data_IF_520100956513
#
_entry.id   IF_520100956513
#
_cell.length_a   1.000
_cell.length_b   1.000
_cell.length_c   1.000
_cell.angle_alpha   90.00
_cell.angle_beta   90.00
_cell.angle_gamma   90.00
#
_symmetry.space_group_name_H-M   'P 1'
#
loop_
_entity.id
_entity.type
_entity.pdbx_description
1 polymer ?
#
# COMPACT_ATOMS: atom_id res chain seq x y z
N UNK A 1 -16.43 -21.19 -24.49
CA UNK A 1 -17.44 -20.05 -24.11
C UNK A 1 -18.52 -21.20 -23.33
N UNK A 2 -19.05 -21.69 -24.29
CA UNK A 2 -19.96 -22.91 -24.12
C UNK A 2 -19.55 -24.19 -23.14
N UNK A 3 -18.62 -24.50 -23.17
CA UNK A 3 -17.94 -26.09 -22.57
C UNK A 3 -17.90 -25.38 -21.15
N UNK A 4 -17.79 -24.36 -20.58
CA UNK A 4 -17.47 -24.09 -19.18
C UNK A 4 -18.38 -23.28 -18.48
N UNK A 5 -19.57 -22.29 -19.25
CA UNK A 5 -20.61 -21.64 -19.23
C UNK A 5 -19.88 -20.05 -18.56
N UNK A 6 -18.73 -20.07 -19.39
CA UNK A 6 -17.91 -18.69 -19.17
C UNK A 6 -17.88 -17.70 -20.50
N UNK A 7 -18.10 -16.53 -20.26
CA UNK A 7 -18.08 -15.86 -21.37
C UNK A 7 -16.79 -15.19 -21.65
N UNK A 8 -16.45 -15.31 -23.31
CA UNK A 8 -16.02 -14.65 -23.50
C UNK A 8 -14.65 -13.38 -23.00
N UNK A 9 -15.34 -12.27 -22.65
CA UNK A 9 -14.99 -11.15 -21.86
C UNK A 9 -13.94 -12.02 -20.60
N UNK A 10 -14.27 -12.57 -19.73
CA UNK A 10 -14.06 -13.24 -18.90
C UNK A 10 -12.65 -14.07 -19.01
N UNK A 11 -12.61 -14.86 -19.65
CA UNK A 11 -11.38 -15.46 -20.51
C UNK A 11 -9.92 -14.51 -20.99
N UNK A 12 -10.85 -13.57 -22.02
CA UNK A 12 -10.04 -12.94 -22.31
C UNK A 12 -9.29 -11.81 -21.08
N UNK A 13 -10.00 -11.53 -20.50
CA UNK A 13 -9.84 -10.70 -19.13
C UNK A 13 -8.35 -11.20 -18.44
N UNK A 14 -8.86 -12.65 -17.87
CA UNK A 14 -7.69 -13.50 -17.26
C UNK A 14 -6.38 -13.65 -17.88
N UNK A 15 -6.44 -14.42 -19.61
CA UNK A 15 -5.25 -14.22 -20.18
C UNK A 15 -4.48 -12.92 -20.15
N UNK A 16 -5.45 -11.66 -20.35
CA UNK A 16 -4.71 -10.44 -20.13
C UNK A 16 -3.79 -10.01 -18.88
N UNK A 17 -4.75 -10.55 -17.93
CA UNK A 17 -3.65 -10.16 -16.87
C UNK A 17 -2.90 -11.43 -16.61
N UNK A 18 -2.51 -12.87 -16.62
CA UNK A 18 -1.65 -13.61 -16.66
C UNK A 18 -0.76 -13.06 -17.95
N UNK A 19 -0.79 -12.64 -18.85
CA UNK A 19 0.20 -11.88 -19.38
C UNK A 19 1.05 -10.86 -19.15
N UNK A 20 0.44 -10.28 -18.13
CA UNK A 20 1.14 -9.20 -17.42
C UNK A 20 1.85 -9.25 -15.99
N UNK A 21 1.07 -10.05 -15.32
CA UNK A 21 1.32 -10.35 -13.94
C UNK A 21 1.88 -11.85 -13.70
N UNK A 22 1.98 -13.08 -14.71
CA UNK A 22 1.92 -14.45 -14.46
C UNK A 22 0.46 -14.83 -13.55
N UNK A 23 1.00 -15.88 -12.80
CA UNK A 23 0.05 -16.75 -11.99
C UNK A 23 -0.44 -16.02 -11.47
N UNK A 24 0.67 -14.96 -10.15
CA UNK A 24 -0.47 -13.82 -9.79
C UNK A 24 -0.90 -12.67 -10.01
N UNK A 25 -1.38 -12.70 -11.15
CA UNK A 25 -2.60 -11.85 -11.84
C UNK A 25 -3.72 -12.44 -12.20
N UNK A 26 -3.98 -13.48 -11.64
CA UNK A 26 -4.93 -14.30 -11.52
C UNK A 26 -5.86 -14.84 -10.43
N UNK A 27 -4.85 -13.78 -9.05
CA UNK A 27 -5.22 -13.85 -7.78
C UNK A 27 -6.43 -13.09 -7.57
N UNK A 28 -7.30 -13.71 -6.97
CA UNK A 28 -8.54 -12.63 -6.20
C UNK A 28 -7.90 -11.97 -4.84
N UNK A 29 -7.67 -10.08 -4.99
CA UNK A 29 -7.15 -9.54 -4.27
C UNK A 29 -8.54 -9.04 -3.96
N UNK A 30 -9.80 -9.06 -4.56
CA UNK A 30 -10.78 -8.02 -3.83
C UNK A 30 -11.24 -7.50 -2.86
N UNK A 31 -11.81 -6.90 -2.21
CA UNK A 31 -11.43 -6.69 -0.41
C UNK A 31 -10.08 -6.72 -0.28
N UNK A 32 -9.00 -7.05 -0.40
CA UNK A 32 -7.47 -7.07 0.26
C UNK A 32 -6.73 -5.71 0.31
N UNK A 33 -6.88 -5.06 1.19
CA UNK A 33 -5.64 -3.98 1.34
C UNK A 33 -4.49 -4.47 0.94
N UNK A 34 -3.43 -3.31 0.26
CA UNK A 34 -2.03 -3.61 -0.32
C UNK A 34 -1.34 -4.22 0.50
N UNK A 35 -0.97 -3.87 1.49
CA UNK A 35 -0.86 -4.23 3.38
C UNK A 35 -0.80 -5.07 3.52
N UNK A 36 -1.84 -6.03 3.18
CA UNK A 36 -2.23 -7.22 3.61
C UNK A 36 -1.99 -8.66 2.46
N UNK A 37 -1.68 -8.41 1.47
CA UNK A 37 -1.28 -8.82 0.69
C UNK A 37 0.21 -8.97 0.29
N UNK A 38 0.12 -10.93 0.03
CA UNK A 38 1.68 -11.24 0.14
C UNK A 38 2.74 -10.41 -1.05
N UNK A 39 3.87 -9.84 -0.65
CA UNK A 39 4.40 -8.54 -1.26
C UNK A 39 5.28 -9.07 -2.05
N UNK A 40 5.62 -10.64 -2.62
CA UNK A 40 5.93 -11.04 -3.66
C UNK A 40 4.42 -11.05 -4.68
N UNK A 41 3.92 -11.12 -4.45
CA UNK A 41 2.52 -10.46 -5.59
C UNK A 41 2.04 -9.25 -6.44
N UNK A 42 3.08 -8.64 -5.36
CA UNK A 42 2.79 -6.59 -5.42
C UNK A 42 3.75 -6.69 -6.90
N UNK A 43 3.22 -5.54 -7.70
CA UNK A 43 4.24 -4.85 -8.89
C UNK A 43 4.69 -4.11 -8.05
N UNK A 44 6.26 -3.56 -8.46
CA UNK A 44 7.06 -2.58 -8.72
C UNK A 44 6.11 -1.27 -8.49
N UNK A 45 4.99 -0.81 -8.61
CA UNK A 45 4.13 0.06 -8.58
C UNK A 45 3.75 0.08 -7.21
N UNK A 46 3.15 -0.92 -7.10
CA UNK A 46 2.19 -1.45 -5.44
C UNK A 46 2.92 -1.22 -4.18
N UNK A 47 4.71 -2.18 -4.77
CA UNK A 47 5.67 -1.61 -3.91
C UNK A 47 5.83 -0.60 -3.29
N UNK A 48 6.39 -0.03 -4.28
CA UNK A 48 6.56 2.07 -4.54
C UNK A 48 5.68 2.54 -3.76
N UNK A 49 4.41 2.62 -3.80
CA UNK A 49 3.29 2.98 -3.51
C UNK A 49 2.64 2.66 -1.61
N UNK A 50 3.47 1.94 -1.65
CA UNK A 50 3.23 1.09 0.18
C UNK A 50 4.20 1.75 0.81
N UNK A 51 5.55 1.77 0.54
CA UNK A 51 6.96 2.30 0.30
C UNK A 51 6.42 3.80 0.94
N UNK A 52 6.30 4.32 -0.04
CA UNK A 52 5.59 5.54 0.06
C UNK A 52 4.57 6.29 1.29
N UNK A 53 3.78 5.33 1.53
CA UNK A 53 2.96 5.19 2.80
C UNK A 53 3.33 4.91 3.98
N UNK A 54 4.09 3.96 4.40
CA UNK A 54 4.96 4.40 4.96
C UNK A 54 5.83 5.00 5.79
N UNK A 55 6.35 5.59 4.55
CA UNK A 55 7.40 6.33 4.66
C UNK A 55 6.85 7.80 5.19
N UNK A 56 5.59 8.26 4.70
CA UNK A 56 4.26 9.72 5.11
C UNK A 56 4.12 9.58 6.32
N UNK A 57 3.55 8.37 6.95
CA UNK A 57 3.07 8.22 8.54
C UNK A 57 4.25 7.92 9.38
N UNK A 58 5.50 7.38 8.90
CA UNK A 58 6.78 7.39 9.56
C UNK A 58 7.29 8.94 9.87
N UNK A 59 7.43 10.20 9.08
CA UNK A 59 7.43 11.74 8.76
C UNK A 59 6.14 12.09 9.75
N UNK A 60 4.60 11.95 9.87
CA UNK A 60 4.00 12.59 10.27
C UNK A 60 3.83 12.44 11.88
N UNK A 61 4.94 10.88 12.20
CA UNK A 61 4.98 10.76 13.46
C UNK A 61 6.05 11.40 13.93
N UNK A 62 7.37 11.91 13.35
CA UNK A 62 7.93 12.72 13.67
C UNK A 62 8.38 13.93 13.78
N UNK A 63 7.34 14.54 12.68
CA UNK A 63 6.79 15.76 13.06
C UNK A 63 5.57 16.04 14.51
N UNK A 64 5.13 15.33 14.52
CA UNK A 64 4.46 14.92 15.57
C UNK A 64 4.98 15.37 17.15
N UNK A 65 6.46 14.59 16.97
CA UNK A 65 7.44 14.23 17.98
C UNK A 65 8.10 15.51 18.56
N UNK A 66 8.36 16.07 17.22
CA UNK A 66 9.00 17.11 16.98
C UNK A 66 8.40 18.39 17.61
N UNK A 67 7.25 18.60 16.77
CA UNK A 67 6.54 19.60 17.66
C UNK A 67 6.44 19.48 19.33
N UNK A 68 6.10 18.04 20.27
CA UNK A 68 5.76 18.21 21.51
C UNK A 68 7.42 18.19 21.99
N UNK A 69 8.67 17.85 21.57
CA UNK A 69 9.93 17.90 22.06
C UNK A 69 10.18 20.22 21.84
N UNK A 70 9.87 20.72 20.86
CA UNK A 70 9.73 22.22 20.45
C UNK A 70 8.90 22.56 22.15
N UNK A 71 7.51 22.04 22.25
CA UNK A 71 6.66 23.34 23.60
C UNK A 71 7.13 22.64 24.79
N UNK A 72 7.87 21.58 24.79
CA UNK A 72 8.82 21.14 26.27
C UNK A 72 9.95 22.30 26.42
N UNK A 73 10.65 22.23 25.20
CA UNK A 73 11.85 23.67 25.30
C UNK A 73 11.21 24.86 25.78
N UNK A 74 9.92 24.95 24.93
CA UNK A 74 9.39 26.41 25.22
C UNK A 74 8.85 26.64 26.90
N UNK A 75 8.79 25.50 27.06
CA UNK A 75 8.12 25.72 29.06
C UNK A 75 8.59 25.58 29.64
N UNK A 76 9.92 24.95 29.48
CA UNK A 76 11.57 24.84 30.46
C UNK A 76 12.11 26.52 30.29
N UNK A 77 12.07 27.02 29.21
CA UNK A 77 12.49 28.11 28.69
C UNK A 77 11.56 29.43 29.30
N UNK A 78 10.29 28.91 29.92
CA UNK A 78 9.73 30.25 30.45
C UNK A 78 9.25 30.13 31.89
N UNK A 79 9.62 28.94 32.54
CA UNK A 79 10.54 28.27 33.77
C UNK A 79 11.43 28.74 34.25
N UNK A 80 12.19 29.21 34.06
CA UNK A 80 13.63 29.52 33.91
C UNK A 80 14.38 31.18 34.13
N UNK A 81 12.83 31.98 33.35
CA UNK A 81 12.89 33.03 33.21
C UNK A 81 11.74 33.67 34.54
#
# INVERSE_FOLDING_TARGET
AKKYNVSYQQVYNWVKKYLSKGESGLKDNRGKKIENRDKSELTDAEKTELELKQARERIRRLEAENFMLKKLHEFQRRSIK
#
